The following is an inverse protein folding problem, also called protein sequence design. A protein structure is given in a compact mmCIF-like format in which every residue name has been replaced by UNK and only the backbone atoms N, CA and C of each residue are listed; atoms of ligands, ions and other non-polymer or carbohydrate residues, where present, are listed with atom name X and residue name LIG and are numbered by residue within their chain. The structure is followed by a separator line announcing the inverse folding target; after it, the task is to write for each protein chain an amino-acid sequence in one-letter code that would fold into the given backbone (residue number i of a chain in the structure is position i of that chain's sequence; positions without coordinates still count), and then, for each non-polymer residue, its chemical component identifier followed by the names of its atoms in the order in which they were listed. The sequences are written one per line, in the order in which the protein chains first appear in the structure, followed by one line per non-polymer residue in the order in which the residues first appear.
data_IF_412015557474
#
_entry.id   IF_412015557474
#
_cell.length_a   1.000
_cell.length_b   1.000
_cell.length_c   1.000
_cell.angle_alpha   90.00
_cell.angle_beta   90.00
_cell.angle_gamma   90.00
#
_symmetry.space_group_name_H-M   'P 1'
#
loop_
_entity.id
_entity.type
_entity.pdbx_description
1 polymer ?
#
# COMPACT_ATOMS: atom_id res chain seq x y z
N UNK A 1 18.13 17.14 -10.86
CA UNK A 1 16.72 16.93 -9.94
C UNK A 1 15.41 16.68 -10.73
N UNK A 2 15.19 15.70 -9.94
CA UNK A 2 13.76 15.11 -10.49
C UNK A 2 12.53 15.36 -10.58
N UNK A 3 12.11 15.87 -11.86
CA UNK A 3 11.18 16.71 -12.10
C UNK A 3 9.91 16.65 -10.71
N UNK A 4 9.65 17.97 -10.12
CA UNK A 4 9.01 17.45 -8.80
C UNK A 4 7.08 17.71 -9.44
N UNK A 5 6.80 17.20 -10.59
CA UNK A 5 5.56 16.79 -11.11
C UNK A 5 5.55 15.56 -11.51
N UNK A 6 6.12 14.64 -11.37
CA UNK A 6 6.19 13.21 -11.07
C UNK A 6 4.96 12.55 -10.86
N UNK A 7 3.71 11.72 -11.63
CA UNK A 7 2.83 11.43 -10.58
C UNK A 7 3.32 10.14 -9.97
N UNK A 8 2.91 10.21 -8.69
CA UNK A 8 3.16 9.07 -7.63
C UNK A 8 2.17 8.40 -7.50
N UNK A 9 1.55 7.18 -6.98
CA UNK A 9 0.82 6.14 -6.63
C UNK A 9 1.69 4.84 -6.06
N UNK A 10 1.36 4.83 -4.47
CA UNK A 10 1.79 3.67 -4.06
C UNK A 10 0.36 2.94 -3.01
N UNK A 11 0.04 1.48 -3.53
CA UNK A 11 -0.83 0.77 -2.50
C UNK A 11 -0.29 -0.69 -2.30
N UNK A 12 -0.05 -1.30 -0.86
CA UNK A 12 -0.17 -2.22 -0.62
C UNK A 12 -1.56 -2.65 0.08
N UNK A 13 -1.68 -4.28 0.10
CA UNK A 13 -2.90 -4.88 0.67
C UNK A 13 -2.31 -6.15 0.86
N UNK A 14 -2.63 -6.53 2.52
CA UNK A 14 -2.51 -7.72 2.94
C UNK A 14 -4.13 -8.14 3.36
N UNK A 15 -4.42 -8.99 3.45
CA UNK A 15 -5.37 -9.63 4.09
C UNK A 15 -5.56 -10.70 3.76
N UNK A 16 -6.55 -11.25 4.90
CA UNK A 16 -6.85 -13.36 4.89
C UNK A 16 -8.34 -13.20 5.23
N UNK A 17 -8.34 -14.59 5.20
CA UNK A 17 -9.99 -15.10 6.09
C UNK A 17 -9.72 -16.08 6.56
N UNK A 18 -9.73 -15.18 8.22
CA UNK A 18 -9.58 -16.02 9.39
C UNK A 18 -11.32 -16.72 10.14
N UNK A 19 -10.48 -17.09 10.48
CA UNK A 19 -12.17 -18.24 11.31
C UNK A 19 -13.45 -17.11 12.02
N UNK A 20 -12.75 -15.72 12.01
CA UNK A 20 -14.09 -14.44 12.87
C UNK A 20 -13.90 -13.51 11.63
N UNK A 21 -13.67 -13.88 10.72
CA UNK A 21 -14.49 -13.20 8.69
C UNK A 21 -12.88 -12.61 8.68
N UNK A 22 -13.02 -11.35 7.50
CA UNK A 22 -11.99 -10.78 6.90
C UNK A 22 -11.39 -9.95 7.99
N UNK A 23 -9.69 -10.62 7.99
CA UNK A 23 -8.92 -9.68 8.22
C UNK A 23 -8.20 -8.85 7.35
N UNK A 24 -7.52 -7.45 7.26
CA UNK A 24 -7.04 -6.96 6.53
C UNK A 24 -6.34 -5.75 6.73
N UNK A 25 -5.09 -5.20 6.54
CA UNK A 25 -4.27 -4.16 6.35
C UNK A 25 -4.02 -3.70 4.79
N UNK A 26 -4.77 -2.65 4.78
CA UNK A 26 -4.54 -1.39 3.73
C UNK A 26 -3.90 -0.16 3.86
N UNK A 27 -3.00 0.38 3.03
CA UNK A 27 -2.45 1.86 2.76
C UNK A 27 -1.91 2.33 1.80
N UNK A 28 -2.69 3.33 1.43
CA UNK A 28 -2.02 4.04 0.04
C UNK A 28 -1.81 5.73 0.25
N UNK A 29 -0.31 5.81 -0.88
CA UNK A 29 0.05 7.25 -0.83
C UNK A 29 -0.35 7.84 -2.39
N UNK A 30 -0.92 8.64 -2.28
CA UNK A 30 -1.26 9.45 -3.62
C UNK A 30 -0.53 10.72 -3.94
N UNK A 31 0.23 11.39 -4.42
CA UNK A 31 0.92 12.27 -4.76
C UNK A 31 -0.43 13.16 -5.18
N UNK A 32 -0.19 14.79 -4.61
CA UNK A 32 -1.27 15.44 -5.11
C UNK A 32 -1.25 17.35 -5.22
N UNK A 33 -1.50 17.65 -6.68
CA UNK A 33 -1.36 19.07 -6.41
C UNK A 33 -0.13 19.16 -7.49
N UNK A 34 1.05 19.93 -7.25
CA UNK A 34 1.98 20.35 -7.74
C UNK A 34 3.62 19.26 -7.03
N UNK A 35 2.42 17.96 -6.20
CA UNK A 35 3.84 17.21 -5.86
C UNK A 35 4.69 17.72 -4.87
N UNK A 36 4.22 18.79 -3.92
CA UNK A 36 4.82 19.03 -2.86
C UNK A 36 4.36 18.15 -1.51
N UNK A 37 2.68 17.25 -1.81
CA UNK A 37 2.29 17.02 -1.08
C UNK A 37 2.02 15.56 -1.35
N UNK A 38 1.40 14.19 -0.43
CA UNK A 38 0.86 13.67 -0.91
C UNK A 38 -0.64 13.15 0.37
N UNK A 39 -1.52 12.65 -0.11
CA UNK A 39 -2.85 12.10 0.59
C UNK A 39 -2.11 10.45 0.89
N UNK A 40 -2.39 10.17 2.22
CA UNK A 40 -2.01 8.72 2.73
C UNK A 40 -3.04 8.36 3.47
N UNK A 41 -3.57 7.45 2.93
CA UNK A 41 -4.83 6.61 3.32
C UNK A 41 -4.32 5.26 4.34
N UNK A 42 -5.10 5.04 5.42
CA UNK A 42 -4.59 3.58 6.41
C UNK A 42 -5.94 2.59 6.49
N UNK A 43 -5.93 1.54 6.57
CA UNK A 43 -7.34 0.96 6.74
C UNK A 43 -6.72 -0.21 7.76
N UNK A 44 -7.11 -0.67 8.71
CA UNK A 44 -6.88 -1.93 9.27
C UNK A 44 -7.71 -2.28 9.89
N UNK A 45 -8.35 -3.48 9.21
CA UNK A 45 -9.44 -4.40 9.93
C UNK A 45 -8.82 -5.84 10.55
N UNK A 46 -8.43 -5.88 12.31
CA UNK A 46 -7.84 -6.93 12.49
C UNK A 46 -8.74 -7.81 13.48
N UNK A 47 -9.63 -7.09 13.81
CA UNK A 47 -11.20 -7.67 14.51
C UNK A 47 -10.39 -8.68 15.58
N UNK A 48 -9.44 -7.88 16.01
CA UNK A 48 -8.59 -8.09 17.42
C UNK A 48 -9.29 -7.09 19.17
N UNK A 49 -9.98 -8.40 19.71
CA UNK A 49 -10.85 -7.75 20.99
C UNK A 49 -11.99 -7.29 20.36
N UNK A 50 -12.55 -7.13 19.22
CA UNK A 50 -13.33 -6.76 19.15
C UNK A 50 -13.72 -5.32 18.35
N UNK A 51 -12.38 -4.68 18.32
CA UNK A 51 -12.09 -3.41 17.81
C UNK A 51 -12.32 -3.43 16.36
N UNK A 52 -13.18 -2.02 16.08
CA UNK A 52 -13.76 -1.43 14.93
C UNK A 52 -12.90 -1.32 14.16
N UNK A 53 -13.06 -1.21 12.15
CA UNK A 53 -12.56 -0.76 11.51
C UNK A 53 -11.86 0.44 11.30
N UNK A 54 -9.85 0.64 11.88
CA UNK A 54 -9.23 1.61 11.84
C UNK A 54 -9.40 2.36 10.89
N UNK A 55 -9.70 3.67 10.52
CA UNK A 55 -9.63 4.04 8.85
C UNK A 55 -8.76 5.95 9.41
N UNK A 56 -7.58 6.07 8.99
CA UNK A 56 -7.10 7.30 8.92
C UNK A 56 -6.81 7.95 7.34
N UNK A 57 -6.78 9.09 7.27
CA UNK A 57 -6.92 10.04 6.35
C UNK A 57 -5.38 11.06 6.49
N UNK A 58 -4.35 11.19 6.11
CA UNK A 58 -3.57 12.35 6.28
C UNK A 58 -2.62 12.80 5.23
N UNK A 59 -2.52 14.09 5.55
CA UNK A 59 -1.50 14.43 4.09
C UNK A 59 -0.22 14.60 5.19
N UNK A 60 0.39 13.98 3.79
CA UNK A 60 1.98 13.68 4.24
C UNK A 60 3.26 14.69 3.12
N UNK A 61 4.18 15.30 3.60
CA UNK A 61 5.00 16.28 2.78
C UNK A 61 5.81 15.76 1.83
N UNK A 62 6.15 16.34 1.13
CA UNK A 62 7.04 15.78 0.05
C UNK A 62 8.28 14.85 0.06
N UNK A 63 8.48 15.47 1.55
CA UNK A 63 10.15 14.64 2.21
C UNK A 63 9.69 13.28 2.46
N UNK A 64 8.34 12.81 2.91
CA UNK A 64 7.97 11.06 2.81
C UNK A 64 8.18 10.84 1.52
N UNK A 65 7.59 11.18 0.72
CA UNK A 65 7.32 10.72 -0.71
C UNK A 65 8.17 10.50 -1.29
N UNK A 66 9.55 11.43 -0.93
CA UNK A 66 10.78 11.21 -1.62
C UNK A 66 11.30 10.06 -1.03
N UNK A 67 11.39 10.06 0.00
CA UNK A 67 11.80 8.70 1.12
C UNK A 67 11.33 7.57 0.48
N UNK A 68 9.77 7.08 0.41
CA UNK A 68 9.09 6.09 -0.28
C UNK A 68 9.45 5.83 -1.60
N UNK A 69 9.77 6.89 -2.74
CA UNK A 69 10.68 6.64 -4.12
C UNK A 69 11.71 6.36 -3.47
N UNK A 70 12.78 6.67 -2.72
CA UNK A 70 14.05 6.16 -3.02
C UNK A 70 13.94 4.57 -2.00
N UNK A 71 13.31 4.55 -1.65
CA UNK A 71 12.64 2.53 -0.58
C UNK A 71 12.58 1.80 -1.86
N UNK A 72 11.68 2.48 -2.82
CA UNK A 72 11.23 1.83 -3.97
C UNK A 72 12.27 1.51 -4.69
N UNK A 73 13.43 2.41 -4.94
CA UNK A 73 14.53 2.44 -5.97
C UNK A 73 15.63 1.53 -5.72
N UNK A 74 15.98 1.60 -4.14
CA UNK A 74 16.92 0.84 -3.58
C UNK A 74 16.28 -0.58 -3.58
N UNK A 75 15.15 -1.15 -3.18
CA UNK A 75 14.51 -2.17 -2.72
C UNK A 75 14.59 -2.92 -4.69
N UNK A 76 14.46 -2.18 -5.70
CA UNK A 76 14.52 -2.66 -7.38
C UNK A 76 13.31 -3.63 -7.46
N UNK A 77 12.39 -3.10 -6.64
CA UNK A 77 11.12 -4.22 -6.44
C UNK A 77 10.24 -4.46 -8.27
N UNK A 78 10.72 -3.08 -9.05
CA UNK A 78 9.87 -2.58 -10.23
C UNK A 78 10.48 -3.76 -11.41
N UNK A 79 12.02 -4.82 -11.02
CA UNK A 79 12.70 -5.49 -11.73
C UNK A 79 12.00 -7.08 -11.61
N UNK A 80 11.45 -7.03 -10.75
CA UNK A 80 10.86 -8.58 -10.10
C UNK A 80 9.55 -8.88 -11.01
N UNK A 81 9.08 -8.10 -12.06
CA UNK A 81 7.72 -8.35 -12.95
C UNK A 81 8.12 -9.06 -13.56
N UNK A 82 9.17 -10.33 -13.37
CA UNK A 82 9.36 -11.53 -14.34
C UNK A 82 8.01 -12.65 -14.73
N UNK A 83 7.69 -12.86 -15.81
CA UNK A 83 6.92 -13.91 -15.83
C UNK A 83 7.60 -15.14 -15.67
N UNK A 84 8.68 -15.51 -15.19
CA UNK A 84 9.59 -16.74 -14.20
C UNK A 84 9.55 -16.48 -13.08
N UNK A 85 8.77 -15.67 -12.23
CA UNK A 85 8.79 -15.33 -10.53
C UNK A 85 7.71 -15.96 -10.22
N UNK A 86 7.87 -17.27 -10.03
CA UNK A 86 6.20 -17.85 -9.64
C UNK A 86 6.19 -17.82 -8.07
N UNK A 87 5.40 -16.53 -8.11
CA UNK A 87 4.72 -16.08 -6.77
C UNK A 87 3.64 -17.39 -6.08
N UNK A 88 3.64 -17.94 -5.03
CA UNK A 88 2.19 -18.34 -5.11
C UNK A 88 1.01 -17.60 -5.32
N UNK A 89 -0.14 -18.29 -5.88
CA UNK A 89 -0.84 -17.59 -6.20
C UNK A 89 -1.78 -17.06 -5.38
N UNK A 90 -2.40 -15.96 -4.86
CA UNK A 90 -3.58 -16.08 -3.74
C UNK A 90 -4.69 -16.79 -3.45
N UNK A 91 -4.34 -17.89 -2.25
CA UNK A 91 -5.61 -18.87 -1.80
C UNK A 91 -7.23 -18.30 -1.85
N UNK A 92 -7.20 -17.91 -3.17
CA UNK A 92 -8.97 -17.80 -3.07
C UNK A 92 -9.33 -19.02 -2.36
N UNK A 93 -10.22 -19.06 -1.15
CA UNK A 93 -10.31 -20.33 -0.73
C UNK A 93 -12.46 -20.10 -1.88
N UNK A 94 -12.54 -20.73 -2.73
CA UNK A 94 -13.15 -21.12 -4.01
C UNK A 94 -14.33 -20.70 -3.31
N UNK A 95 -15.04 -19.86 -3.04
CA UNK A 95 -17.03 -19.90 -2.75
C UNK A 95 -17.50 -21.65 -3.21
N UNK A 96 -17.46 -22.87 -2.84
CA UNK A 96 -18.49 -22.95 -3.62
C UNK A 96 -19.97 -23.07 -3.32
#
# INVERSE_FOLDING_TARGET
MTSSNEPFYLRYYSGHMGRFGHEFLEFDFRVVGDGRSAVARYANNSNYRNDSLIRKEMCVSSVVVDEIKRIIKTSEITKYDEPNIQWPCLSIANPM
#
